data_IF_965647521156
#
_entry.id   IF_965647521156
#
_cell.length_a   1.000
_cell.length_b   1.000
_cell.length_c   1.000
_cell.angle_alpha   90.00
_cell.angle_beta   90.00
_cell.angle_gamma   90.00
#
_symmetry.space_group_name_H-M   'P 1'
#
loop_
_entity.id
_entity.type
_entity.pdbx_description
1 polymer ?
#
# COMPACT_ATOMS: atom_id res chain seq x y z
N UNK A 1 -1.94 -47.03 7.17
CA UNK A 1 -2.02 -46.05 8.09
C UNK A 1 -0.57 -45.81 8.56
N UNK A 2 0.36 -45.08 7.96
CA UNK A 2 1.92 -44.87 8.33
C UNK A 2 1.74 -43.80 9.28
N UNK A 3 2.88 -44.67 10.29
CA UNK A 3 2.63 -43.13 11.87
C UNK A 3 3.23 -41.96 11.20
N UNK A 4 2.51 -40.23 11.28
CA UNK A 4 3.44 -39.30 11.08
C UNK A 4 4.24 -39.52 12.35
N UNK A 5 5.35 -39.35 13.00
CA UNK A 5 6.20 -38.99 13.60
C UNK A 5 5.71 -38.13 14.21
N UNK A 6 5.20 -37.86 15.66
CA UNK A 6 5.69 -36.50 16.57
C UNK A 6 6.26 -35.51 16.43
N UNK A 7 5.91 -34.43 16.26
CA UNK A 7 6.76 -33.29 16.65
C UNK A 7 7.50 -33.09 18.19
N UNK A 8 9.20 -33.47 18.74
CA UNK A 8 9.41 -34.05 20.03
C UNK A 8 9.05 -32.15 20.50
N UNK A 9 8.69 -32.22 21.61
CA UNK A 9 8.28 -31.48 22.77
C UNK A 9 9.92 -30.28 23.02
N UNK A 10 10.05 -28.93 22.66
CA UNK A 10 10.58 -28.63 22.74
C UNK A 10 11.12 -28.33 24.66
N UNK A 11 10.75 -29.55 25.37
CA UNK A 11 10.61 -29.62 26.96
C UNK A 11 11.98 -30.35 27.01
N UNK A 12 12.48 -31.05 26.27
CA UNK A 12 13.35 -31.99 26.89
C UNK A 12 15.08 -31.15 25.98
N UNK A 13 15.41 -30.31 25.82
CA UNK A 13 16.37 -29.17 25.51
C UNK A 13 17.02 -29.03 26.96
N UNK A 14 18.10 -29.44 27.02
CA UNK A 14 19.35 -28.86 28.12
C UNK A 14 19.27 -27.32 28.23
N UNK A 15 19.35 -26.66 29.27
CA UNK A 15 19.25 -25.44 29.59
C UNK A 15 20.81 -25.09 28.73
N UNK A 16 21.61 -25.30 28.73
CA UNK A 16 22.73 -24.80 28.43
C UNK A 16 22.75 -25.01 26.48
N UNK A 17 21.82 -26.04 25.73
CA UNK A 17 21.46 -25.91 24.53
C UNK A 17 20.38 -24.73 24.25
N UNK A 18 19.93 -24.56 25.04
CA UNK A 18 19.17 -23.18 24.93
C UNK A 18 19.60 -21.64 24.93
N UNK A 19 19.81 -21.79 25.81
CA UNK A 19 21.48 -20.37 25.68
C UNK A 19 22.50 -20.87 24.87
N UNK A 20 22.64 -21.65 24.23
CA UNK A 20 23.50 -21.74 22.96
C UNK A 20 22.20 -21.05 21.51
N UNK A 21 21.68 -21.62 21.58
CA UNK A 21 20.64 -21.31 20.73
C UNK A 21 20.08 -19.77 20.64
N UNK A 22 19.86 -19.13 21.80
CA UNK A 22 19.78 -17.91 22.23
C UNK A 22 21.05 -16.97 21.90
N UNK A 23 22.03 -17.48 22.08
CA UNK A 23 23.54 -16.69 21.72
C UNK A 23 23.72 -16.61 20.37
N UNK A 24 23.62 -18.04 19.37
CA UNK A 24 23.89 -17.47 18.33
C UNK A 24 22.85 -16.78 17.90
N UNK A 25 21.39 -16.63 17.93
CA UNK A 25 20.55 -15.72 17.31
C UNK A 25 21.05 -14.33 17.61
N UNK A 26 21.16 -14.23 18.88
CA UNK A 26 21.33 -12.73 19.38
C UNK A 26 22.67 -12.09 18.28
N UNK A 27 23.35 -13.00 18.41
CA UNK A 27 24.94 -12.46 17.47
C UNK A 27 24.65 -11.99 16.00
N UNK A 28 23.73 -13.45 15.38
CA UNK A 28 23.08 -12.90 14.06
C UNK A 28 22.41 -11.93 14.34
N UNK A 29 21.46 -11.26 14.85
CA UNK A 29 21.01 -10.16 14.63
C UNK A 29 21.83 -8.92 14.95
N UNK A 30 23.15 -9.62 15.88
CA UNK A 30 23.85 -7.92 15.84
C UNK A 30 24.66 -8.06 15.11
N UNK A 31 24.93 -9.12 14.08
CA UNK A 31 25.82 -9.08 12.57
C UNK A 31 25.31 -8.37 11.70
N UNK A 32 23.77 -8.47 11.36
CA UNK A 32 22.87 -7.67 10.96
C UNK A 32 22.73 -6.51 10.96
N UNK A 33 22.73 -5.89 12.33
CA UNK A 33 22.51 -4.61 12.84
C UNK A 33 23.79 -3.68 12.83
N UNK A 34 24.62 -4.10 13.03
CA UNK A 34 26.19 -3.74 12.45
C UNK A 34 26.88 -3.71 11.10
N UNK A 35 26.19 -4.08 10.42
CA UNK A 35 26.67 -4.03 8.78
C UNK A 35 28.02 -5.08 8.55
N UNK A 36 28.04 -5.69 9.51
CA UNK A 36 29.56 -6.78 9.62
C UNK A 36 28.89 -7.85 8.16
N UNK A 37 30.00 -8.09 7.52
CA UNK A 37 29.85 -8.81 6.82
C UNK A 37 29.21 -10.25 6.58
N UNK A 38 28.32 -10.89 5.97
CA UNK A 38 27.75 -11.81 6.36
C UNK A 38 28.25 -12.97 5.46
N UNK A 39 27.71 -14.22 5.15
CA UNK A 39 28.25 -15.53 4.19
C UNK A 39 27.33 -14.67 2.97
N UNK A 40 27.95 -14.93 1.96
CA UNK A 40 27.77 -14.37 0.45
C UNK A 40 26.56 -15.28 0.10
N UNK A 41 26.67 -16.81 -0.03
CA UNK A 41 26.12 -17.72 -0.29
C UNK A 41 24.46 -17.28 0.46
N UNK A 42 24.73 -17.62 1.31
CA UNK A 42 23.20 -17.86 2.45
C UNK A 42 22.86 -16.02 2.04
N UNK A 43 23.37 -14.74 1.87
CA UNK A 43 22.66 -13.78 1.08
C UNK A 43 22.29 -14.08 0.26
N UNK A 44 23.35 -14.81 -1.22
CA UNK A 44 22.74 -14.71 -2.29
C UNK A 44 21.26 -16.03 -2.50
N UNK A 45 21.07 -16.81 -1.37
CA UNK A 45 19.67 -17.69 -1.29
C UNK A 45 19.12 -17.07 -0.92
N UNK A 46 18.82 -15.67 -0.25
CA UNK A 46 17.94 -14.78 0.57
C UNK A 46 17.57 -14.19 -1.34
N UNK A 47 17.77 -13.65 -2.14
CA UNK A 47 17.68 -12.46 -3.22
C UNK A 47 16.28 -12.62 -3.47
N UNK A 48 15.42 -13.95 -4.15
CA UNK A 48 14.30 -14.07 -4.08
C UNK A 48 13.26 -14.16 -2.66
N UNK A 49 13.33 -14.26 -1.96
CA UNK A 49 12.63 -13.85 -0.81
C UNK A 49 12.35 -12.55 -0.36
N UNK A 50 13.88 -11.67 -0.26
CA UNK A 50 13.91 -10.00 -0.24
C UNK A 50 12.95 -8.82 -1.19
N UNK A 51 13.54 -9.81 -3.14
CA UNK A 51 12.65 -9.63 -3.87
C UNK A 51 10.75 -9.27 -3.69
N UNK A 52 10.69 -10.34 -3.24
CA UNK A 52 9.24 -10.70 -2.61
C UNK A 52 9.07 -9.17 -1.29
N UNK A 53 9.62 -9.52 -0.89
CA UNK A 53 9.44 -8.47 0.53
C UNK A 53 9.40 -7.11 0.11
N UNK A 54 10.20 -6.55 -0.79
CA UNK A 54 9.98 -5.23 -1.82
C UNK A 54 8.61 -5.19 -2.30
N UNK A 55 8.25 -6.34 -2.95
CA UNK A 55 6.76 -5.98 -3.48
C UNK A 55 5.96 -5.91 -2.45
N UNK A 56 5.82 -6.41 -1.27
CA UNK A 56 5.00 -5.89 -0.04
C UNK A 56 5.22 -4.58 0.37
N UNK A 57 6.48 -4.39 0.55
CA UNK A 57 6.61 -3.09 0.98
C UNK A 57 5.92 -1.96 0.38
N UNK A 58 6.26 -2.07 -1.39
CA UNK A 58 5.59 -1.37 -2.26
C UNK A 58 4.22 -1.61 -2.14
N UNK A 59 3.74 -1.91 -1.93
CA UNK A 59 2.04 -2.50 -1.76
C UNK A 59 1.75 -1.81 -0.15
N UNK A 60 2.41 -1.59 0.40
CA UNK A 60 1.86 -1.47 1.84
C UNK A 60 2.25 0.38 1.80
N UNK A 61 3.12 0.74 1.28
CA UNK A 61 3.99 2.15 1.23
C UNK A 61 2.51 2.77 0.10
N UNK A 62 2.28 2.34 -1.29
CA UNK A 62 1.42 3.28 -1.94
C UNK A 62 0.36 3.09 -1.55
N UNK A 63 -0.57 1.86 -0.76
CA UNK A 63 -1.61 1.76 -0.20
C UNK A 63 -1.11 2.74 1.15
N UNK A 64 -0.77 3.11 1.71
CA UNK A 64 -0.59 4.57 2.80
C UNK A 64 -0.97 5.78 1.73
N UNK A 65 0.42 5.86 0.67
CA UNK A 65 0.13 6.98 0.01
C UNK A 65 -1.08 7.70 -0.84
N UNK A 66 -1.94 6.57 -1.09
CA UNK A 66 -3.29 6.48 -1.88
C UNK A 66 -3.89 7.10 -0.92
N UNK A 67 -4.23 6.92 0.33
CA UNK A 67 -4.95 7.49 1.46
C UNK A 67 -4.88 8.93 1.57
N UNK A 68 -3.38 9.41 1.69
CA UNK A 68 -3.06 10.91 1.51
C UNK A 68 -3.62 11.40 0.53
N UNK A 69 -3.29 11.35 -0.55
CA UNK A 69 -4.08 11.42 -2.07
C UNK A 69 -4.92 11.84 -1.64
N UNK A 70 -6.18 10.55 -1.69
CA UNK A 70 -7.78 10.61 -1.39
C UNK A 70 -8.26 11.33 -0.53
N UNK A 71 -8.07 11.89 0.84
CA UNK A 71 -7.95 12.93 1.49
C UNK A 71 -7.57 14.61 1.15
N UNK A 72 -6.40 14.81 0.72
CA UNK A 72 -6.12 15.96 0.31
C UNK A 72 -6.92 16.37 -1.25
N UNK A 73 -7.29 15.16 -1.97
CA UNK A 73 -8.46 15.55 -2.92
C UNK A 73 -9.39 15.99 -2.80
N UNK A 74 -9.97 15.25 -1.87
CA UNK A 74 -11.43 15.80 -1.16
C UNK A 74 -11.16 17.07 -0.61
N UNK A 75 -10.42 17.20 0.01
CA UNK A 75 -10.42 18.96 0.58
C UNK A 75 -10.19 19.68 -0.68
N UNK A 76 -9.39 19.47 -1.64
CA UNK A 76 -9.66 20.54 -2.61
C UNK A 76 -10.65 19.97 -3.77
N UNK A 77 -11.60 19.35 -3.83
CA UNK A 77 -12.86 19.55 -4.34
C UNK A 77 -14.14 20.15 -3.49
N UNK A 78 -13.79 20.22 -2.23
CA UNK A 78 -15.06 21.14 -1.42
C UNK A 78 -14.29 23.07 -1.63
N UNK A 79 -13.41 22.78 -1.49
CA UNK A 79 -12.25 24.47 -1.36
C UNK A 79 -13.06 24.93 -2.81
N UNK A 80 -12.89 24.58 -4.39
CA UNK A 80 -13.08 24.58 -5.60
C UNK A 80 -14.07 24.49 -5.68
N UNK A 81 -15.06 23.27 -5.24
CA UNK A 81 -16.64 23.47 -5.22
C UNK A 81 -17.10 24.93 -3.91
N UNK A 82 -16.33 25.46 -3.18
CA UNK A 82 -17.04 26.53 -2.36
C UNK A 82 -16.91 27.85 -3.61
N UNK A 83 -15.82 27.95 -4.32
CA UNK A 83 -15.16 28.75 -4.56
C UNK A 83 -16.05 29.12 -5.91
N UNK A 84 -15.82 28.22 -6.96
CA UNK A 84 -16.90 28.02 -8.03
C UNK A 84 -18.62 28.53 -7.84
N UNK A 85 -18.89 28.10 -6.28
CA UNK A 85 -20.40 28.31 -6.10
C UNK A 85 -21.02 29.61 -5.67
N UNK A 86 -19.98 30.58 -4.88
CA UNK A 86 -19.33 31.52 -4.45
C UNK A 86 -19.60 33.04 -5.95
N UNK A 87 -18.38 32.41 -7.23
CA UNK A 87 -18.47 33.12 -8.01
C UNK A 87 -20.12 32.85 -8.85
N UNK A 88 -20.27 31.88 -8.72
CA UNK A 88 -22.31 31.63 -9.25
C UNK A 88 -22.70 32.27 -8.70
N UNK A 89 -23.03 32.31 -7.71
CA UNK A 89 -24.16 33.37 -6.43
C UNK A 89 -23.21 34.85 -6.93
N UNK A 90 -22.40 35.44 -7.06
CA UNK A 90 -21.80 37.08 -7.39
C UNK A 90 -22.26 36.93 -8.69
N UNK A 91 -21.87 36.26 -9.99
CA UNK A 91 -22.60 36.58 -11.62
C UNK A 91 -24.23 36.66 -11.36
N UNK A 92 -24.82 35.81 -10.41
CA UNK A 92 -26.65 35.89 -10.56
C UNK A 92 -27.15 37.40 -10.09
N UNK A 93 -25.89 37.94 -8.53
CA UNK A 93 -26.03 39.35 -8.18
C UNK A 93 -26.17 40.47 -9.11
N UNK A 94 -24.93 40.34 -9.97
CA UNK A 94 -24.99 41.32 -10.83
C UNK A 94 -25.98 41.09 -11.81
N UNK A 95 -26.49 40.28 -12.16
CA UNK A 95 -27.52 39.90 -13.07
C UNK A 95 -28.90 40.66 -13.00
N UNK A 96 -29.05 40.58 -11.95
CA UNK A 96 -30.51 41.36 -11.24
C UNK A 96 -30.26 42.56 -11.57
N UNK A 97 -29.00 43.05 -11.65
CA UNK A 97 -28.87 44.64 -11.84
C UNK A 97 -28.54 45.31 -13.39
N UNK A 98 -28.09 44.03 -13.87
CA UNK A 98 -28.37 44.13 -15.74
C UNK A 98 -29.40 43.42 -16.55
N UNK A 99 -30.12 44.83 -17.22
CA UNK A 99 -31.14 44.37 -17.80
C UNK A 99 -30.88 43.80 -19.20
N UNK A 100 -30.08 44.29 -19.64
CA UNK A 100 -29.27 43.70 -20.90
C UNK A 100 -29.03 42.32 -21.08
N UNK A 101 -28.04 41.80 -22.72
CA UNK A 101 -28.32 40.63 -22.73
C UNK A 101 -26.89 39.93 -21.79
N UNK A 102 -26.53 40.68 -21.59
CA UNK A 102 -25.18 40.90 -20.67
C UNK A 102 -25.45 40.21 -19.08
N UNK A 103 -26.50 40.87 -19.08
CA UNK A 103 -27.22 40.42 -17.42
C UNK A 103 -27.79 39.07 -17.56
N UNK A 104 -28.67 38.92 -18.63
CA UNK A 104 -28.83 37.12 -18.95
C UNK A 104 -27.64 36.40 -19.39
N UNK A 105 -26.97 36.59 -19.97
CA UNK A 105 -25.49 35.50 -20.11
C UNK A 105 -24.98 35.85 -18.49
N UNK A 106 -24.66 36.25 -17.60
CA UNK A 106 -23.94 36.46 -16.40
C UNK A 106 -25.07 35.39 -15.56
N UNK A 107 -26.52 35.63 -15.58
CA UNK A 107 -27.26 34.72 -14.68
C UNK A 107 -27.67 33.33 -15.30
N UNK A 108 -27.35 33.24 -16.13
CA UNK A 108 -27.12 31.31 -16.99
C UNK A 108 -25.89 30.52 -16.45
N UNK A 109 -24.72 31.42 -16.71
CA UNK A 109 -23.54 31.05 -16.40
C UNK A 109 -23.31 31.22 -14.97
N UNK A 110 -23.70 31.75 -14.08
CA UNK A 110 -24.02 31.90 -12.70
C UNK A 110 -25.20 30.66 -11.71
N UNK A 111 -25.90 30.27 -12.59
CA UNK A 111 -26.40 28.60 -12.69
C UNK A 111 -26.01 28.03 -12.84
N UNK A 112 -25.50 28.26 -14.05
CA UNK A 112 -24.32 26.80 -14.72
C UNK A 112 -22.98 26.47 -13.43
N UNK A 113 -22.67 27.83 -13.49
CA UNK A 113 -21.18 27.81 -12.10
C UNK A 113 -21.93 27.11 -10.60
N UNK A 114 -22.92 27.29 -10.07
CA UNK A 114 -23.56 26.81 -8.93
C UNK A 114 -24.01 25.62 -9.01
N UNK A 115 -24.30 24.84 -9.85
CA UNK A 115 -24.82 23.42 -10.63
C UNK A 115 -23.61 22.85 -11.03
N UNK A 116 -22.75 23.37 -11.31
CA UNK A 116 -21.35 22.04 -11.43
C UNK A 116 -20.80 22.20 -10.17
N UNK A 117 -20.31 22.89 -9.31
CA UNK A 117 -20.43 23.39 -7.84
C UNK A 117 -20.73 22.37 -6.92
N UNK A 118 -22.03 21.85 -7.34
CA UNK A 118 -22.91 21.26 -6.30
C UNK A 118 -22.64 19.60 -7.11
N UNK A 119 -22.83 19.20 -8.39
CA UNK A 119 -22.31 18.13 -8.89
C UNK A 119 -20.87 17.54 -8.87
N UNK A 120 -20.02 18.30 -8.60
CA UNK A 120 -18.89 17.90 -8.19
C UNK A 120 -18.80 17.48 -6.93
N UNK A 121 -19.56 17.68 -5.78
CA UNK A 121 -19.74 17.42 -4.46
C UNK A 121 -20.07 15.79 -4.50
N UNK A 122 -20.67 15.51 -6.06
CA UNK A 122 -21.40 14.03 -6.05
C UNK A 122 -19.72 13.15 -6.25
N UNK A 123 -18.61 13.67 -6.47
CA UNK A 123 -17.77 12.71 -6.74
C UNK A 123 -16.91 12.58 -4.99
N UNK A 124 -17.56 12.89 -3.97
CA UNK A 124 -17.15 13.01 -1.92
C UNK A 124 -17.88 11.08 -2.11
N UNK A 125 -18.87 11.12 -2.80
CA UNK A 125 -19.40 9.22 -2.26
C UNK A 125 -18.23 8.24 -2.63
N UNK A 126 -17.97 8.78 -4.09
CA UNK A 126 -17.09 7.26 -4.40
C UNK A 126 -15.70 7.23 -4.05
N UNK A 127 -15.28 8.46 -3.46
CA UNK A 127 -14.05 8.26 -3.17
C UNK A 127 -14.27 8.61 -1.52
N UNK A 128 -14.64 8.84 -0.82
CA UNK A 128 -14.68 8.32 0.86
C UNK A 128 -15.29 6.61 0.44
N UNK A 129 -15.92 6.05 -0.44
CA UNK A 129 -15.06 4.40 -0.59
C UNK A 129 -14.44 4.20 -1.19
N UNK A 130 -13.99 4.31 -1.82
CA UNK A 130 -12.08 4.04 -1.87
C UNK A 130 -11.25 4.15 -1.24
N UNK A 131 -11.09 5.45 -0.14
CA UNK A 131 -10.60 5.84 1.15
C UNK A 131 -10.97 4.30 2.01
N UNK A 132 -12.38 4.19 2.10
CA UNK A 132 -12.63 3.35 3.28
C UNK A 132 -12.42 1.84 2.97
N UNK A 133 -12.20 1.33 1.91
CA UNK A 133 -11.60 -0.14 1.05
C UNK A 133 -10.26 0.20 1.52
N UNK A 134 -9.76 0.95 0.98
CA UNK A 134 -7.80 1.20 1.19
C UNK A 134 -7.47 1.44 2.79
N UNK A 135 -7.94 1.60 3.55
CA UNK A 135 -7.76 1.40 4.91
C UNK A 135 -8.17 0.47 5.38
N UNK A 136 -9.75 -0.33 4.72
CA UNK A 136 -9.16 -1.98 5.77
C UNK A 136 -8.85 -2.64 5.15
N UNK A 137 -8.33 -2.55 3.79
CA UNK A 137 -7.11 -3.70 3.05
C UNK A 137 -6.03 -3.25 3.76
N UNK A 138 -5.26 -2.15 4.15
CA UNK A 138 -4.02 -2.05 5.19
C UNK A 138 -4.15 -2.64 6.03
N UNK A 139 -5.59 -2.10 7.53
CA UNK A 139 -5.40 -2.40 8.63
C UNK A 139 -5.74 -4.23 8.88
N UNK A 140 -6.57 -4.93 7.36
CA UNK A 140 -6.20 -6.67 7.63
C UNK A 140 -5.63 -6.98 6.71
N UNK A 141 -5.53 -6.92 5.43
CA UNK A 141 -4.89 -7.80 5.04
C UNK A 141 -2.94 -7.32 4.97
N UNK A 142 -2.78 -6.53 4.40
CA UNK A 142 -1.76 -5.43 4.46
C UNK A 142 -0.87 -5.94 6.51
N UNK A 143 -1.64 -5.99 7.26
CA UNK A 143 -1.15 -6.32 8.81
C UNK A 143 -0.96 -7.72 8.92
N UNK A 144 -2.04 -8.88 8.45
CA UNK A 144 -2.09 -10.02 8.84
C UNK A 144 -1.24 -10.67 7.93
N UNK A 145 -0.79 -9.64 6.86
CA UNK A 145 0.63 -10.72 5.87
C UNK A 145 1.96 -9.98 6.42
N UNK A 146 1.79 -9.01 7.44
CA UNK A 146 3.39 -8.56 8.07
C UNK A 146 3.32 -9.24 9.07
N UNK A 147 2.66 -9.49 9.76
CA UNK A 147 2.58 -10.75 10.82
C UNK A 147 3.04 -12.24 10.38
N UNK A 148 2.86 -12.55 9.43
CA UNK A 148 3.24 -13.69 8.58
C UNK A 148 5.05 -13.36 8.31
N UNK A 149 5.24 -12.23 7.63
CA UNK A 149 6.64 -11.80 7.15
C UNK A 149 7.71 -11.59 8.60
N UNK A 150 7.14 -11.19 9.52
CA UNK A 150 7.48 -10.82 10.98
C UNK A 150 8.12 -12.19 11.27
N UNK A 151 7.11 -13.41 11.47
CA UNK A 151 7.30 -14.34 11.94
C UNK A 151 8.69 -15.16 11.32
N UNK A 152 8.32 -15.01 9.58
CA UNK A 152 9.76 -15.48 8.64
C UNK A 152 11.02 -15.17 8.82
N UNK A 153 11.16 -13.68 9.19
CA UNK A 153 12.24 -12.77 9.39
C UNK A 153 12.56 -13.25 11.26
N UNK A 154 12.12 -13.78 11.84
CA UNK A 154 12.66 -14.48 12.97
C UNK A 154 13.20 -15.70 12.53
N UNK A 155 12.27 -16.47 12.02
CA UNK A 155 13.04 -18.28 11.19
C UNK A 155 14.32 -17.49 10.56
N UNK A 156 14.39 -17.13 9.63
CA UNK A 156 15.44 -16.56 8.67
C UNK A 156 16.64 -16.27 9.86
N UNK A 157 16.48 -15.30 10.74
CA UNK A 157 17.17 -15.13 11.97
C UNK A 157 17.79 -16.38 12.65
N UNK A 158 16.96 -17.42 12.86
CA UNK A 158 17.42 -18.03 13.98
C UNK A 158 18.27 -19.31 12.88
N UNK A 159 17.67 -19.24 11.56
CA UNK A 159 18.30 -20.54 11.04
C UNK A 159 19.64 -19.88 10.30
N UNK A 160 19.94 -18.66 10.11
CA UNK A 160 20.97 -17.72 9.65
C UNK A 160 22.48 -18.18 11.36
N UNK A 161 21.76 -17.99 12.19
CA UNK A 161 21.89 -17.98 13.59
C UNK A 161 22.59 -19.93 13.85
N UNK A 162 22.06 -20.15 13.21
CA UNK A 162 22.45 -22.21 13.34
C UNK A 162 23.78 -22.34 12.58
N UNK A 163 23.49 -21.52 11.87
CA UNK A 163 24.48 -22.13 10.48
C UNK A 163 25.98 -21.47 10.97
N UNK A 164 25.67 -20.46 11.47
CA UNK A 164 27.22 -19.57 12.40
C UNK A 164 27.45 -20.55 13.20
N UNK A 165 26.41 -21.26 14.29
CA UNK A 165 26.76 -21.99 15.16
C UNK A 165 27.80 -23.36 14.37
N UNK A 166 26.93 -23.91 13.26
CA UNK A 166 27.40 -25.12 12.64
C UNK A 166 28.84 -24.79 11.85
N UNK A 167 29.24 -23.42 11.55
CA UNK A 167 30.18 -23.15 11.50
C UNK A 167 31.65 -23.07 12.17
N UNK A 168 30.70 -22.42 13.50
CA UNK A 168 31.92 -22.18 14.51
C UNK A 168 32.28 -23.44 15.06
N UNK A 169 31.36 -24.46 15.45
CA UNK A 169 31.53 -25.63 15.34
C UNK A 169 32.51 -26.72 14.56
N UNK A 170 32.40 -26.74 13.75
CA UNK A 170 32.68 -27.36 12.35
C UNK A 170 34.05 -27.19 12.07
N UNK A 171 35.16 -25.78 12.87
CA UNK A 171 36.50 -25.12 12.85
C UNK A 171 36.96 -25.96 14.08
N UNK A 172 36.40 -26.46 14.41
CA UNK A 172 36.59 -26.40 16.03
C UNK A 172 36.83 -28.32 16.12
N UNK A 173 36.61 -28.94 15.01
CA UNK A 173 35.91 -30.12 15.15
C UNK A 173 37.31 -31.24 14.71
N UNK A 174 37.40 -31.93 16.07
CA UNK A 174 38.04 -33.36 15.79
C UNK A 174 37.56 -34.20 15.76
N UNK A 175 37.63 -35.23 14.81
CA UNK A 175 36.84 -36.16 13.93
C UNK A 175 36.48 -37.50 15.57
N UNK A 176 38.18 -37.57 16.01
CA UNK A 176 38.31 -38.48 16.94
C UNK A 176 38.18 -38.17 17.90
N UNK A 177 37.49 -37.33 18.38
CA UNK A 177 37.11 -36.90 19.90
C UNK A 177 35.49 -37.09 19.86
N UNK A 178 34.63 -38.09 20.21
CA UNK A 178 33.59 -38.68 20.52
C UNK A 178 32.34 -37.75 20.74
N UNK A 179 32.69 -36.86 22.08
CA UNK A 179 32.31 -35.51 22.20
C UNK A 179 31.82 -34.00 21.45
N UNK A 180 32.57 -33.75 20.66
CA UNK A 180 33.12 -32.75 19.83
C UNK A 180 31.94 -33.41 18.70
N UNK A 181 32.40 -34.26 17.98
CA UNK A 181 31.05 -34.73 17.02
C UNK A 181 29.76 -35.36 17.63
N UNK A 182 29.25 -35.64 18.50
CA UNK A 182 28.12 -35.42 19.63
C UNK A 182 27.46 -33.82 19.27
N UNK A 183 28.57 -32.91 19.63
CA UNK A 183 28.23 -31.54 19.94
C UNK A 183 27.94 -31.14 18.36
N UNK A 184 28.61 -31.69 17.72
CA UNK A 184 28.02 -31.17 15.89
C UNK A 184 26.90 -31.99 15.70
N UNK A 185 26.45 -32.60 15.69
CA UNK A 185 25.32 -33.56 15.31
C UNK A 185 24.39 -32.87 15.61
N UNK A 186 24.34 -32.62 17.17
CA UNK A 186 23.40 -31.91 17.73
C UNK A 186 22.77 -30.32 17.20
N UNK A 187 23.73 -29.62 16.57
CA UNK A 187 23.89 -28.29 15.74
C UNK A 187 23.65 -28.94 14.39
N UNK A 188 23.71 -29.71 13.91
CA UNK A 188 23.26 -30.20 12.47
C UNK A 188 21.79 -30.70 12.63
N UNK A 189 21.39 -30.88 13.50
CA UNK A 189 19.97 -31.06 13.93
C UNK A 189 19.69 -29.67 13.86
N UNK A 190 19.66 -29.13 14.53
CA UNK A 190 19.49 -27.51 15.32
C UNK A 190 19.38 -27.14 13.25
N UNK A 191 20.00 -26.76 13.12
CA UNK A 191 20.63 -26.26 11.32
C UNK A 191 19.33 -27.04 10.77
N UNK A 192 18.96 -28.46 10.26
CA UNK A 192 17.78 -28.92 9.66
C UNK A 192 16.69 -28.24 9.95
N UNK A 193 16.38 -28.62 11.41
CA UNK A 193 14.96 -27.56 12.06
C UNK A 193 14.58 -26.36 11.77
N UNK A 194 15.75 -25.60 12.41
CA UNK A 194 15.38 -24.46 11.65
C UNK A 194 15.36 -24.33 10.22
N UNK A 195 16.24 -24.49 9.16
CA UNK A 195 16.07 -24.38 8.32
C UNK A 195 14.78 -24.89 7.61
N UNK A 196 13.90 -25.75 8.28
CA UNK A 196 12.80 -26.49 7.53
C UNK A 196 11.29 -25.28 7.91
N UNK A 197 11.51 -25.06 9.66
CA UNK A 197 10.81 -23.80 9.70
C UNK A 197 10.75 -22.48 8.73
N UNK A 198 11.84 -22.38 8.61
CA UNK A 198 12.15 -21.09 7.75
C UNK A 198 11.74 -21.11 6.04
N UNK A 199 12.27 -22.12 5.46
CA UNK A 199 11.55 -22.71 4.23
C UNK A 199 9.90 -22.52 4.14
N UNK A 200 9.50 -23.42 5.39
CA UNK A 200 7.85 -23.43 5.28
C UNK A 200 7.49 -21.80 5.39
N UNK A 201 7.85 -20.74 6.03
CA UNK A 201 7.09 -19.46 6.33
C UNK A 201 7.99 -18.72 5.27
N UNK A 202 8.63 -19.14 4.49
CA UNK A 202 9.64 -18.12 3.10
C UNK A 202 8.11 -18.30 2.22
N UNK A 203 7.45 -20.00 1.64
CA UNK A 203 6.81 -20.28 0.90
C UNK A 203 5.40 -19.46 1.59
N UNK A 204 4.93 -19.75 2.62
CA UNK A 204 3.80 -18.75 3.10
C UNK A 204 3.72 -17.03 2.88
N UNK A 205 4.55 -16.45 3.30
CA UNK A 205 5.03 -15.50 3.30
C UNK A 205 5.05 -14.97 1.40
N UNK A 206 5.50 -16.00 0.26
CA UNK A 206 5.48 -15.97 -1.07
C UNK A 206 4.06 -15.78 -1.58
N UNK A 207 3.04 -16.99 -1.02
CA UNK A 207 1.98 -17.14 -1.40
C UNK A 207 1.14 -15.93 -0.83
N UNK A 208 1.17 -15.19 0.54
CA UNK A 208 0.06 -14.08 0.84
C UNK A 208 0.84 -12.88 0.25
N UNK A 209 1.72 -13.36 -0.54
CA UNK A 209 2.08 -11.56 -0.61
C UNK A 209 1.02 -11.34 -2.57
N UNK A 210 1.70 -12.82 -3.07
CA UNK A 210 0.86 -12.97 -3.95
C UNK A 210 -0.48 -12.53 -3.68
N UNK A 211 -1.25 -13.42 -3.16
CA UNK A 211 -2.63 -13.02 -2.67
C UNK A 211 -2.67 -11.51 -2.40
N UNK A 212 -1.96 -11.47 -1.63
CA UNK A 212 -2.33 -9.56 -1.47
C UNK A 212 -2.32 -8.77 -2.66
N UNK A 213 -1.67 -8.91 -3.19
CA UNK A 213 -1.09 -8.40 -4.84
C UNK A 213 -2.91 -8.51 -5.61
N UNK A 214 -2.78 -9.41 -5.41
CA UNK A 214 -4.15 -9.43 -6.34
C UNK A 214 -5.28 -9.08 -6.33
N UNK A 215 -5.27 -9.88 -4.52
CA UNK A 215 -6.87 -8.56 -3.24
C UNK A 215 -6.58 -7.00 -3.74
N UNK A 216 -5.41 -6.19 -3.96
CA UNK A 216 -5.61 -4.67 -3.97
C UNK A 216 -5.92 -4.44 -5.30
N UNK A 217 -5.42 -5.61 -6.35
CA UNK A 217 -5.70 -4.64 -8.17
C UNK A 217 -7.41 -5.50 -8.12
N UNK A 218 -7.92 -6.10 -7.33
CA UNK A 218 -9.21 -6.72 -7.45
C UNK A 218 -10.20 -5.34 -6.75
N UNK A 219 -10.38 -4.97 -5.14
CA UNK A 219 -10.01 -4.18 -5.54
C UNK A 219 -10.37 -2.40 -5.99
N UNK A 220 -9.24 -2.47 -6.37
CA UNK A 220 -9.01 -0.54 -6.95
C UNK A 220 -9.88 -0.73 -8.02
N UNK A 221 -9.63 -1.79 -8.90
CA UNK A 221 -10.56 -1.99 -10.33
C UNK A 221 -11.96 -1.72 -10.02
N UNK A 222 -12.95 -2.01 -8.66
CA UNK A 222 -14.37 -1.84 -8.83
C UNK A 222 -14.47 -0.40 -7.97
N UNK A 223 -13.40 -0.12 -6.94
CA UNK A 223 -13.75 1.50 -5.96
C UNK A 223 -13.80 2.19 -7.30
N UNK A 224 -12.51 2.37 -7.94
CA UNK A 224 -11.96 3.38 -9.11
C UNK A 224 -13.26 3.81 -10.25
N UNK A 225 -13.64 2.11 -11.11
CA UNK A 225 -14.62 1.94 -11.85
C UNK A 225 -15.41 3.02 -11.09
N UNK A 226 -16.29 3.17 -10.10
CA UNK A 226 -17.39 4.06 -9.68
C UNK A 226 -17.13 5.64 -9.32
N UNK A 227 -15.67 6.14 -9.09
CA UNK A 227 -15.12 6.98 -9.23
C UNK A 227 -15.19 8.05 -10.41
N UNK A 228 -14.47 6.99 -11.63
CA UNK A 228 -13.87 7.13 -12.72
C UNK A 228 -15.73 7.82 -13.83
N UNK A 229 -16.32 7.25 -13.09
CA UNK A 229 -17.97 7.12 -14.44
C UNK A 229 -18.89 8.36 -13.29
N UNK A 230 -18.51 8.67 -12.25
CA UNK A 230 -18.84 9.89 -11.55
C UNK A 230 -18.60 10.66 -11.91
N UNK A 231 -17.07 10.80 -12.52
CA UNK A 231 -16.29 11.87 -12.93
C UNK A 231 -16.58 12.18 -14.29
N UNK A 232 -16.87 11.06 -14.93
CA UNK A 232 -17.21 11.73 -16.14
C UNK A 232 -18.63 12.04 -16.37
N UNK A 233 -19.43 11.38 -15.45
CA UNK A 233 -20.79 12.28 -15.92
C UNK A 233 -21.10 13.87 -15.33
N UNK A 234 -19.91 14.41 -14.61
CA UNK A 234 -19.51 15.04 -13.84
C UNK A 234 -19.51 16.17 -14.89
N UNK A 235 -18.51 15.61 -15.85
CA UNK A 235 -17.50 16.56 -16.65
C UNK A 235 -18.62 16.79 -18.18
N UNK A 236 -19.38 15.64 -18.37
CA UNK A 236 -20.81 15.33 -19.97
C UNK A 236 -21.25 16.66 -19.51
N UNK A 237 -21.97 16.72 -18.10
CA UNK A 237 -22.99 17.35 -17.57
C UNK A 237 -22.50 19.42 -17.64
N UNK A 238 -21.21 19.29 -17.34
CA UNK A 238 -20.40 20.51 -16.89
C UNK A 238 -20.17 21.22 -18.20
N UNK A 239 -20.05 20.52 -19.49
CA UNK A 239 -19.57 20.95 -20.73
C UNK A 239 -20.60 20.73 -21.67
N UNK A 240 -21.80 20.53 -21.48
CA UNK A 240 -23.29 20.48 -21.92
C UNK A 240 -23.64 21.67 -21.75
N UNK A 241 -23.69 22.19 -20.63
CA UNK A 241 -23.96 23.29 -19.46
C UNK A 241 -23.38 24.71 -20.27
N UNK A 242 -22.17 24.71 -20.51
CA UNK A 242 -21.07 25.77 -21.07
C UNK A 242 -21.26 25.77 -22.67
N UNK A 243 -21.69 24.12 -22.82
CA UNK A 243 -21.87 24.69 -24.68
C UNK A 243 -23.43 25.23 -24.74
N UNK A 244 -24.00 24.55 -24.39
CA UNK A 244 -25.54 25.73 -24.33
C UNK A 244 -25.70 26.96 -24.09
N UNK A 245 -24.38 27.67 -23.15
CA UNK A 245 -24.69 28.85 -23.05
C UNK A 245 -23.92 29.35 -24.08
N UNK A 246 -22.17 28.92 -24.63
CA UNK A 246 -22.13 29.39 -25.76
C UNK A 246 -22.46 29.65 -26.63
N UNK A 247 -23.18 28.39 -27.09
CA UNK A 247 -24.67 28.95 -28.50
C UNK A 247 -25.46 29.90 -28.50
N UNK A 248 -25.87 30.38 -26.83
CA UNK A 248 -27.13 31.52 -26.99
C UNK A 248 -26.26 32.84 -26.83
N UNK A 249 -24.69 32.63 -26.75
CA UNK A 249 -23.69 33.84 -26.76
C UNK A 249 -23.16 34.38 -28.01
N UNK A 250 -22.92 33.02 -29.07
CA UNK A 250 -22.80 33.46 -30.68
C UNK A 250 -23.33 34.16 -31.58
N UNK A 251 -24.72 34.55 -31.32
CA UNK A 251 -25.13 35.37 -31.64
C UNK A 251 -25.02 37.21 -31.12
N UNK A 252 -23.88 37.40 -30.45
CA UNK A 252 -23.46 38.93 -30.06
C UNK A 252 -22.93 39.46 -31.66
N UNK A 253 -23.06 40.48 -32.19
CA UNK A 253 -22.58 41.38 -33.20
C UNK A 253 -21.80 42.18 -32.12
N UNK A 254 -20.37 42.63 -32.67
CA UNK A 254 -19.94 43.31 -32.19
C UNK A 254 -19.90 44.89 -31.97
N UNK A 255 -20.44 45.70 -30.83
CA UNK A 255 -20.91 46.86 -30.53
C UNK A 255 -21.08 47.91 -31.93
N UNK A 256 -22.10 48.34 -32.12
CA UNK A 256 -22.22 49.65 -33.14
C UNK A 256 -22.21 50.68 -32.67
N UNK A 257 -20.73 51.15 -32.59
CA UNK A 257 -20.15 52.18 -32.20
C UNK A 257 -20.51 53.41 -32.87
N UNK A 258 -21.60 54.06 -32.54
CA UNK A 258 -22.28 55.57 -33.18
C UNK A 258 -21.24 56.17 -32.69
N UNK A 259 -20.92 56.43 -33.54
CA UNK A 259 -19.87 57.82 -33.40
C UNK A 259 -20.69 59.19 -33.45
N UNK A 260 -20.81 59.78 -32.47
CA UNK A 260 -21.68 60.86 -32.16
C UNK A 260 -21.09 62.30 -32.88
N UNK A 261 -22.06 62.61 -34.17
CA UNK A 261 -21.45 63.74 -34.82
C UNK A 261 -21.85 64.93 -33.74
#
# INVERSE_FOLDING_TARGET
MDSFGQPRSEDNQSVVSRMQKKYWKTKQVFIKATGKKEDEHVVASDAELDAKLEVFHSIQETCTELLKIVEKYQLRLNVISEEENELGLFLKFQAERDVTQAGKMMDATGKALCSSAKQRLALYMPLSRLKQEVETFSQRAVSDTLMTINRMEQARTEYRGALLWMKDVSQELDPDTLKQMEKFRKVQIQVRNSKASFDKLKMDVCQKVDLLGASRCNMLSHSLTTYQRTLLGFWEKTARMMSQIYGECVNFYPYDFVALK
#
